data_IF_122830408906
#
_entry.id   IF_122830408906
#
_cell.length_a   1.000
_cell.length_b   1.000
_cell.length_c   1.000
_cell.angle_alpha   90.00
_cell.angle_beta   90.00
_cell.angle_gamma   90.00
#
_symmetry.space_group_name_H-M   'P 1'
#
loop_
_entity.id
_entity.type
_entity.pdbx_description
1 polymer ?
#
# COMPACT_ATOMS: atom_id res chain seq x y z
N UNK A 1 -0.80 20.62 -16.52
CA UNK A 1 -0.40 19.94 -15.24
C UNK A 1 1.56 20.06 -15.20
N UNK A 2 1.68 19.55 -14.09
CA UNK A 2 3.53 20.02 -13.60
C UNK A 2 3.57 18.82 -12.79
N UNK A 3 4.82 17.86 -12.88
CA UNK A 3 5.27 17.05 -12.35
C UNK A 3 6.85 17.22 -12.12
N UNK A 4 7.58 16.80 -11.11
CA UNK A 4 8.81 17.52 -10.85
C UNK A 4 9.27 15.89 -10.56
N UNK A 5 10.21 15.32 -11.09
CA UNK A 5 10.87 13.74 -11.20
C UNK A 5 12.23 14.39 -10.73
N UNK A 6 12.44 13.01 -9.88
CA UNK A 6 13.86 12.75 -9.74
C UNK A 6 14.25 11.77 -10.41
N UNK A 7 15.31 12.33 -10.71
CA UNK A 7 16.19 11.50 -11.94
C UNK A 7 17.69 12.15 -12.21
N UNK A 8 18.81 11.02 -12.16
CA UNK A 8 20.10 11.31 -12.24
C UNK A 8 20.53 11.28 -13.81
N UNK A 9 18.97 10.59 -14.53
CA UNK A 9 19.59 10.59 -15.92
C UNK A 9 18.32 11.11 -16.91
N UNK A 10 18.17 12.39 -17.08
CA UNK A 10 16.98 13.22 -17.76
C UNK A 10 17.36 12.38 -19.21
N UNK A 11 17.80 12.58 -19.76
CA UNK A 11 17.94 12.17 -21.26
C UNK A 11 17.49 10.33 -21.30
N UNK A 12 17.61 9.63 -20.42
CA UNK A 12 17.10 8.15 -20.14
C UNK A 12 15.45 8.47 -20.41
N UNK A 13 15.34 8.96 -18.95
CA UNK A 13 14.30 9.59 -18.74
C UNK A 13 13.00 10.01 -20.13
N UNK A 14 13.52 10.91 -20.39
CA UNK A 14 12.92 11.79 -21.70
C UNK A 14 12.86 10.76 -23.21
N UNK A 15 13.82 9.61 -23.30
CA UNK A 15 13.55 8.41 -23.83
C UNK A 15 12.55 7.71 -23.83
N UNK A 16 12.28 6.87 -22.77
CA UNK A 16 11.36 6.64 -22.06
C UNK A 16 10.31 6.79 -21.97
N UNK A 17 9.79 8.14 -21.90
CA UNK A 17 8.40 9.03 -22.04
C UNK A 17 7.94 9.04 -23.44
N UNK A 18 9.08 8.76 -24.70
CA UNK A 18 9.22 9.15 -25.96
C UNK A 18 8.88 7.30 -26.26
N UNK A 19 9.19 6.93 -25.80
CA UNK A 19 8.46 4.92 -25.98
C UNK A 19 7.16 4.88 -25.74
N UNK A 20 7.17 5.44 -24.43
CA UNK A 20 5.62 5.00 -23.75
C UNK A 20 4.65 5.86 -24.45
N UNK A 21 4.54 6.88 -24.53
CA UNK A 21 4.09 8.26 -25.04
C UNK A 21 3.39 7.67 -26.83
N UNK A 22 4.93 7.28 -27.35
CA UNK A 22 4.91 6.90 -28.99
C UNK A 22 5.17 7.86 -29.65
N UNK A 23 5.54 9.61 -28.82
CA UNK A 23 5.53 10.45 -29.91
C UNK A 23 6.84 10.89 -29.93
N UNK A 24 7.19 12.00 -30.91
CA UNK A 24 8.65 12.34 -31.35
C UNK A 24 8.71 12.83 -30.22
N UNK A 25 10.67 12.81 -30.03
CA UNK A 25 11.28 13.15 -28.73
C UNK A 25 12.26 14.52 -29.79
N UNK A 26 12.03 15.48 -29.03
CA UNK A 26 12.90 16.77 -30.16
C UNK A 26 13.35 17.36 -28.60
N UNK A 27 14.63 18.11 -29.11
CA UNK A 27 15.43 18.16 -28.25
C UNK A 27 15.34 20.26 -28.35
N UNK A 28 15.64 21.18 -27.38
CA UNK A 28 15.24 22.32 -28.00
C UNK A 28 16.30 23.33 -27.87
N UNK A 29 17.45 23.22 -26.80
CA UNK A 29 18.67 23.53 -27.03
C UNK A 29 18.70 24.73 -26.21
N UNK A 30 19.58 25.99 -26.74
CA UNK A 30 19.73 27.09 -25.32
C UNK A 30 18.68 28.24 -26.06
N UNK A 31 18.04 28.74 -25.18
CA UNK A 31 18.31 28.71 -24.10
C UNK A 31 17.86 27.94 -22.74
N UNK A 32 16.57 27.11 -23.19
CA UNK A 32 15.73 26.49 -22.36
C UNK A 32 16.46 25.11 -21.68
N UNK A 33 17.41 24.52 -22.88
CA UNK A 33 17.50 23.22 -22.91
C UNK A 33 16.06 21.92 -22.35
N UNK A 34 15.77 22.66 -22.83
CA UNK A 34 14.55 21.66 -22.80
C UNK A 34 14.19 20.49 -23.94
N UNK A 35 13.85 19.62 -23.28
CA UNK A 35 13.04 18.36 -24.09
C UNK A 35 11.24 18.49 -24.56
N UNK A 36 11.15 18.78 -25.67
CA UNK A 36 9.53 18.17 -25.90
C UNK A 36 9.42 16.63 -26.13
N UNK A 37 8.27 16.71 -26.15
CA UNK A 37 7.54 14.94 -26.29
C UNK A 37 6.31 15.02 -26.92
N UNK A 38 5.67 15.58 -27.44
CA UNK A 38 4.17 15.94 -28.15
C UNK A 38 3.74 17.30 -27.21
N UNK A 39 3.12 16.93 -26.66
CA UNK A 39 2.17 17.89 -25.80
C UNK A 39 2.86 18.37 -24.36
N UNK A 40 4.31 17.23 -24.05
CA UNK A 40 4.78 17.59 -22.67
C UNK A 40 6.18 18.30 -22.86
N UNK A 41 6.74 19.24 -22.21
CA UNK A 41 7.90 19.81 -22.32
C UNK A 41 8.54 19.67 -20.84
N UNK A 42 9.94 19.17 -21.32
CA UNK A 42 10.73 18.45 -19.71
C UNK A 42 11.58 19.50 -19.49
N UNK A 43 11.83 19.96 -18.84
CA UNK A 43 12.73 21.35 -18.62
C UNK A 43 14.38 20.55 -17.92
N UNK A 44 15.01 21.72 -18.12
CA UNK A 44 16.44 20.95 -17.82
C UNK A 44 16.70 20.65 -16.19
N UNK A 45 16.07 20.77 -15.20
CA UNK A 45 15.58 20.34 -13.64
C UNK A 45 15.01 19.15 -13.72
N UNK A 46 14.34 18.23 -15.21
CA UNK A 46 13.32 17.44 -15.17
C UNK A 46 11.76 17.45 -14.66
N UNK A 47 11.59 18.93 -14.66
CA UNK A 47 10.22 18.84 -14.33
C UNK A 47 9.57 18.70 -15.78
N UNK A 48 8.34 17.79 -15.67
CA UNK A 48 7.16 17.90 -16.86
C UNK A 48 6.36 18.85 -16.69
N UNK A 49 6.13 19.73 -17.73
CA UNK A 49 4.79 20.80 -18.06
C UNK A 49 4.03 20.13 -19.20
N UNK A 50 2.91 20.25 -18.97
CA UNK A 50 2.09 20.00 -20.14
C UNK A 50 0.86 20.80 -19.46
N UNK A 51 0.25 21.16 -21.22
CA UNK A 51 -0.97 22.19 -21.11
C UNK A 51 -2.13 21.06 -21.38
N UNK A 52 -2.58 20.05 -21.36
CA UNK A 52 -3.41 18.90 -21.12
C UNK A 52 -3.57 18.28 -19.93
N UNK A 53 -4.47 17.80 -19.47
CA UNK A 53 -4.48 17.05 -18.37
C UNK A 53 -5.36 15.04 -18.85
N UNK A 54 -5.09 14.78 -20.74
CA UNK A 54 -5.65 13.76 -20.79
C UNK A 54 -5.19 12.59 -20.67
N UNK A 55 -3.79 12.56 -20.02
CA UNK A 55 -3.32 11.37 -19.85
C UNK A 55 -2.16 11.45 -18.51
N UNK A 56 -2.35 12.71 -17.44
CA UNK A 56 -1.77 12.97 -15.99
C UNK A 56 -1.72 11.25 -15.55
N UNK A 57 -2.78 10.86 -15.55
CA UNK A 57 -2.65 9.70 -14.46
C UNK A 57 -2.07 8.22 -14.65
N UNK A 58 -2.02 8.07 -16.37
CA UNK A 58 -1.20 7.24 -16.98
C UNK A 58 0.40 7.25 -16.61
N UNK A 59 0.81 8.63 -17.48
CA UNK A 59 1.95 9.00 -17.25
C UNK A 59 2.54 9.21 -15.95
N UNK A 60 1.97 9.53 -14.87
CA UNK A 60 2.46 9.52 -13.45
C UNK A 60 2.54 7.95 -13.19
N UNK A 61 1.26 6.89 -12.95
CA UNK A 61 1.83 5.75 -13.15
C UNK A 61 3.57 5.29 -13.28
N UNK A 62 3.27 5.45 -14.82
CA UNK A 62 4.56 5.59 -15.46
C UNK A 62 5.97 5.88 -15.24
N UNK A 63 5.54 6.90 -14.42
CA UNK A 63 7.21 7.38 -14.24
C UNK A 63 7.68 7.22 -12.67
N UNK A 64 6.57 7.20 -11.91
CA UNK A 64 6.72 5.84 -10.49
C UNK A 64 7.06 4.41 -10.66
N UNK A 65 6.39 3.84 -11.81
CA UNK A 65 6.85 2.48 -11.94
C UNK A 65 8.09 2.01 -12.79
N UNK A 66 9.03 3.49 -13.36
CA UNK A 66 10.08 3.75 -14.07
C UNK A 66 10.93 4.03 -12.62
N UNK A 67 10.41 4.80 -11.60
CA UNK A 67 11.44 5.18 -10.34
C UNK A 67 11.62 6.64 -10.84
N UNK A 68 10.82 7.74 -11.70
CA UNK A 68 11.40 8.82 -12.00
C UNK A 68 10.17 9.59 -11.21
N UNK A 69 9.58 9.01 -10.63
CA UNK A 69 8.91 9.99 -9.48
C UNK A 69 8.57 9.30 -8.24
N UNK A 70 9.09 9.73 -7.09
CA UNK A 70 8.71 9.19 -5.83
C UNK A 70 7.26 8.96 -6.23
N UNK A 71 7.16 8.05 -5.61
CA UNK A 71 5.59 7.93 -5.21
C UNK A 71 4.55 8.20 -4.24
N UNK A 72 4.05 9.47 -4.50
CA UNK A 72 3.43 10.39 -3.04
C UNK A 72 3.37 10.03 -2.62
N UNK A 73 3.81 10.83 -0.99
CA UNK A 73 3.71 10.18 0.25
C UNK A 73 2.33 10.11 0.71
N UNK A 74 1.26 9.74 -0.05
CA UNK A 74 0.17 9.46 0.50
C UNK A 74 0.04 8.28 1.27
N UNK A 75 0.77 7.63 1.79
CA UNK A 75 0.85 6.36 2.54
C UNK A 75 1.14 6.65 3.86
N UNK A 76 0.99 6.32 5.03
CA UNK A 76 1.46 6.26 6.39
C UNK A 76 1.48 5.02 6.74
N UNK A 77 3.08 4.22 6.93
CA UNK A 77 3.85 3.49 6.96
C UNK A 77 4.03 3.10 8.47
N UNK A 78 3.19 1.96 9.36
CA UNK A 78 3.04 1.90 10.28
C UNK A 78 3.89 0.68 10.81
N UNK A 79 5.17 0.92 11.73
CA UNK A 79 6.47 -0.44 11.54
C UNK A 79 5.50 -0.93 13.19
N UNK A 80 5.05 -2.16 13.29
CA UNK A 80 5.43 -3.13 14.31
C UNK A 80 6.55 -4.01 14.37
N UNK A 81 7.37 -3.90 15.43
CA UNK A 81 7.70 -4.65 16.15
C UNK A 81 7.91 -6.29 16.20
N UNK A 82 7.92 -7.42 15.43
CA UNK A 82 7.29 -8.61 15.44
C UNK A 82 8.20 -9.61 15.19
N UNK A 83 8.25 -11.07 16.15
CA UNK A 83 9.02 -12.16 15.51
C UNK A 83 8.67 -12.74 14.10
N UNK A 84 9.33 -12.43 12.94
CA UNK A 84 8.30 -12.67 11.83
C UNK A 84 9.35 -14.27 11.73
N UNK A 85 10.07 -14.47 12.64
CA UNK A 85 10.62 -16.03 11.79
C UNK A 85 9.62 -17.21 12.59
N UNK A 86 8.68 -16.36 13.20
CA UNK A 86 7.25 -17.82 13.76
C UNK A 86 6.41 -17.56 12.83
N UNK A 87 6.55 -18.94 12.31
CA UNK A 87 5.80 -19.39 11.08
C UNK A 87 4.20 -19.36 11.78
N UNK A 88 3.77 -19.71 12.93
CA UNK A 88 2.40 -19.38 13.19
C UNK A 88 1.72 -18.45 13.57
N UNK A 89 2.86 -17.27 13.81
CA UNK A 89 2.77 -15.77 13.34
C UNK A 89 2.62 -15.12 12.26
N UNK A 90 3.21 -15.23 11.29
CA UNK A 90 2.97 -15.04 9.66
C UNK A 90 1.64 -15.69 8.99
N UNK A 91 1.25 -17.03 9.34
CA UNK A 91 0.22 -17.72 9.03
C UNK A 91 -1.03 -17.13 9.79
N UNK A 92 -1.06 -16.57 11.09
CA UNK A 92 -2.33 -16.41 11.32
C UNK A 92 -2.46 -14.80 11.22
N UNK A 93 -1.00 -13.88 10.88
CA UNK A 93 -1.41 -12.33 10.74
C UNK A 93 -2.28 -12.45 8.85
N UNK A 94 -1.14 -13.08 7.98
CA UNK A 94 -1.66 -13.04 6.97
C UNK A 94 -3.10 -13.61 6.45
N UNK A 95 -3.59 -15.01 7.50
CA UNK A 95 -5.11 -15.57 7.60
C UNK A 95 -5.42 -14.08 7.83
N UNK A 96 -5.63 -13.52 8.69
CA UNK A 96 -6.72 -12.55 9.24
C UNK A 96 -6.30 -11.59 8.32
N UNK A 97 -5.60 -10.66 7.75
CA UNK A 97 -6.01 -9.88 6.82
C UNK A 97 -6.31 -10.41 5.58
N UNK A 98 -6.16 -11.27 4.73
CA UNK A 98 -6.87 -11.93 3.98
C UNK A 98 -8.87 -11.98 4.50
N UNK A 99 -8.65 -12.83 5.57
CA UNK A 99 -9.79 -13.15 5.85
C UNK A 99 -11.10 -12.09 6.09
N UNK A 100 -10.28 -10.52 6.44
CA UNK A 100 -10.72 -9.24 6.73
C UNK A 100 -10.15 -7.36 5.74
N UNK A 101 -9.31 -8.39 4.63
CA UNK A 101 -9.29 -7.52 3.45
C UNK A 101 -10.29 -6.51 3.34
N UNK A 102 -11.85 -7.05 3.45
CA UNK A 102 -12.98 -6.27 3.02
C UNK A 102 -13.26 -5.45 3.71
N UNK A 103 -12.99 -5.44 5.32
CA UNK A 103 -13.28 -4.42 6.05
C UNK A 103 -12.36 -3.11 6.30
N UNK A 104 -10.79 -4.12 5.94
CA UNK A 104 -9.81 -3.01 6.24
C UNK A 104 -9.64 -1.73 4.83
N UNK A 105 -9.66 -2.51 3.49
CA UNK A 105 -10.19 -1.83 2.39
C UNK A 105 -11.77 -0.68 2.76
N UNK A 106 -12.82 -1.30 3.27
CA UNK A 106 -13.50 -0.08 3.75
C UNK A 106 -13.32 1.06 4.96
N UNK A 107 -12.54 0.06 5.56
CA UNK A 107 -11.74 1.34 6.69
C UNK A 107 -11.01 2.28 5.69
N UNK A 108 -10.13 2.01 4.44
CA UNK A 108 -9.24 2.66 4.43
C UNK A 108 -9.90 3.57 2.67
N UNK A 109 -11.59 3.25 2.31
CA UNK A 109 -11.64 3.59 1.52
C UNK A 109 -11.28 2.81 -0.02
N UNK A 110 -9.94 2.37 -0.30
CA UNK A 110 -8.95 2.05 -1.33
C UNK A 110 -8.96 0.64 -1.21
N UNK A 111 -8.36 0.22 -2.06
CA UNK A 111 -8.03 -1.40 -2.13
C UNK A 111 -6.24 -1.19 -1.89
N UNK A 112 -6.14 -1.05 -0.44
CA UNK A 112 -4.93 -0.98 0.12
C UNK A 112 -4.33 -2.41 0.56
N UNK A 113 -5.43 -3.21 1.03
CA UNK A 113 -5.00 -4.18 1.85
C UNK A 113 -5.77 -5.63 0.78
N UNK A 114 -4.80 -6.57 0.29
CA UNK A 114 -5.05 -7.89 -0.25
C UNK A 114 -3.88 -8.84 -0.01
N UNK A 115 -4.21 -10.26 0.22
CA UNK A 115 -3.34 -11.49 0.08
C UNK A 115 -4.34 -12.66 -0.88
N UNK A 116 -3.59 -12.79 -1.94
CA UNK A 116 -3.69 -14.31 -2.87
C UNK A 116 -4.19 -15.26 -2.18
N UNK A 117 -4.79 -15.89 -2.64
CA UNK A 117 -5.25 -17.54 -2.44
C UNK A 117 -3.80 -18.24 -2.52
N UNK A 118 -3.15 -17.89 -3.48
CA UNK A 118 -1.86 -18.52 -4.05
C UNK A 118 -0.79 -18.26 -2.60
N UNK A 119 -0.38 -17.20 -2.10
CA UNK A 119 0.20 -16.84 -1.47
C UNK A 119 0.05 -17.69 0.08
N UNK A 120 -1.35 -17.68 0.67
CA UNK A 120 -1.97 -18.48 1.43
C UNK A 120 -1.06 -20.16 1.27
N UNK A 121 -1.64 -20.57 0.12
CA UNK A 121 -1.66 -22.13 0.23
C UNK A 121 -0.09 -22.43 0.54
N UNK A 122 0.96 -21.33 -0.16
CA UNK A 122 2.46 -21.73 0.04
C UNK A 122 2.66 -21.32 1.36
N UNK A 123 1.86 -21.23 2.48
CA UNK A 123 2.15 -20.31 3.78
C UNK A 123 1.90 -21.30 4.38
N UNK A 124 1.51 -22.66 3.90
CA UNK A 124 1.05 -24.15 4.28
C UNK A 124 2.46 -24.87 4.75
N UNK A 125 3.52 -24.29 3.27
CA UNK A 125 4.89 -24.71 3.77
C UNK A 125 6.02 -24.55 3.84
N UNK A 126 5.92 -23.09 4.90
CA UNK A 126 6.72 -22.07 5.61
C UNK A 126 7.11 -23.45 6.38
N UNK A 127 8.45 -23.02 6.35
CA UNK A 127 9.64 -24.05 7.72
C UNK A 127 9.07 -23.22 9.14
N UNK A 128 9.74 -24.57 10.32
CA UNK A 128 9.57 -23.69 11.12
C UNK A 128 11.00 -22.48 11.51
N UNK A 129 11.68 -22.94 11.42
CA UNK A 129 12.97 -21.92 11.07
C UNK A 129 13.12 -21.42 9.79
N UNK A 130 13.40 -20.31 10.00
CA UNK A 130 13.40 -18.88 9.08
C UNK A 130 12.36 -18.61 7.93
N UNK A 131 11.46 -18.71 8.81
CA UNK A 131 10.07 -18.47 8.24
C UNK A 131 10.21 -17.32 7.16
N UNK A 132 10.57 -16.07 7.45
CA UNK A 132 11.03 -14.66 7.23
C UNK A 132 11.37 -14.96 5.98
N UNK A 133 12.46 -15.67 5.23
CA UNK A 133 13.50 -15.82 4.39
C UNK A 133 12.52 -16.29 3.43
N UNK A 134 12.09 -17.62 3.74
CA UNK A 134 11.08 -18.25 3.17
C UNK A 134 9.82 -17.53 2.70
N UNK A 135 9.50 -16.84 3.17
CA UNK A 135 8.13 -16.07 3.01
C UNK A 135 8.56 -15.19 1.90
N UNK A 136 10.08 -14.41 1.60
CA UNK A 136 10.31 -13.33 1.01
C UNK A 136 10.34 -13.99 -0.13
N UNK A 137 10.82 -15.24 -0.39
CA UNK A 137 11.43 -15.98 -1.48
C UNK A 137 9.73 -16.20 -2.19
N UNK A 138 9.08 -16.64 -1.25
CA UNK A 138 7.20 -16.85 -1.86
C UNK A 138 6.77 -15.54 -2.32
N UNK A 139 7.18 -13.44 -2.32
CA UNK A 139 6.73 -13.13 -2.53
C UNK A 139 7.38 -12.48 -3.72
N UNK A 140 9.10 -12.39 -3.77
CA UNK A 140 9.71 -12.77 -5.35
C UNK A 140 8.95 -13.28 -6.12
N UNK A 141 8.14 -14.44 -6.46
CA UNK A 141 7.52 -15.71 -7.28
C UNK A 141 5.98 -14.71 -7.56
N UNK A 142 5.37 -14.16 -6.64
CA UNK A 142 4.11 -13.43 -6.77
C UNK A 142 4.29 -11.93 -6.07
N UNK A 143 4.64 -11.11 -7.17
CA UNK A 143 4.50 -9.75 -6.37
C UNK A 143 3.68 -9.38 -5.89
N UNK A 144 2.83 -9.48 -6.69
CA UNK A 144 1.16 -9.08 -6.51
C UNK A 144 0.23 -9.67 -5.38
N UNK A 145 1.32 -10.77 -4.46
CA UNK A 145 0.51 -11.61 -3.85
C UNK A 145 0.05 -10.81 -2.25
N UNK A 146 0.82 -10.02 -2.21
CA UNK A 146 0.60 -8.93 -1.00
C UNK A 146 0.43 -7.49 -1.11
N UNK A 147 -0.83 -7.02 -0.64
CA UNK A 147 -0.53 -5.37 -0.64
C UNK A 147 -1.09 -5.11 0.49
N UNK A 148 -0.43 -3.57 0.97
CA UNK A 148 -0.68 -2.78 2.06
C UNK A 148 -0.01 -3.76 3.22
N UNK A 149 0.52 -5.21 3.05
CA UNK A 149 1.84 -4.96 4.30
C UNK A 149 3.23 -5.31 3.28
N UNK A 150 4.04 -5.04 4.21
CA UNK A 150 5.22 -5.17 4.64
C UNK A 150 5.90 -5.98 5.22
N UNK A 151 6.72 -7.49 5.38
CA UNK A 151 7.21 -7.94 5.79
C UNK A 151 8.58 -8.29 5.91
N UNK A 152 9.43 -7.92 6.70
CA UNK A 152 10.63 -7.61 6.82
C UNK A 152 11.34 -8.42 8.39
N UNK A 153 12.51 -9.04 8.48
CA UNK A 153 12.97 -9.98 9.85
C UNK A 153 12.88 -8.86 10.78
N UNK A 154 12.23 -9.03 11.97
CA UNK A 154 12.09 -8.09 13.30
C UNK A 154 10.98 -7.39 13.15
N UNK A 155 9.98 -6.74 12.27
CA UNK A 155 9.21 -5.92 11.39
C UNK A 155 8.04 -6.34 10.75
N UNK A 156 6.81 -5.89 10.62
CA UNK A 156 5.77 -5.99 9.90
C UNK A 156 5.33 -4.68 10.12
N UNK A 157 4.92 -3.58 8.45
CA UNK A 157 4.82 -2.93 8.13
C UNK A 157 3.82 -2.79 7.10
N UNK A 158 2.65 -2.05 8.01
CA UNK A 158 1.36 -1.56 7.38
C UNK A 158 1.08 0.21 6.98
N UNK A 159 1.04 -0.46 5.57
CA UNK A 159 0.47 1.05 4.84
C UNK A 159 -0.21 1.25 4.53
N UNK A 160 -1.04 2.58 5.26
CA UNK A 160 -2.16 3.25 5.11
C UNK A 160 -2.57 4.45 4.55
N UNK A 161 -3.86 4.72 3.46
CA UNK A 161 -3.57 6.00 3.19
C UNK A 161 -3.79 7.39 4.01
N UNK A 162 -2.60 8.25 3.51
CA UNK A 162 -2.40 9.28 4.40
C UNK A 162 -3.75 9.91 4.72
N UNK A 163 -3.99 10.53 5.81
CA UNK A 163 -5.27 11.19 6.39
C UNK A 163 -4.41 12.65 6.94
N UNK A 164 -5.25 13.50 6.62
CA UNK A 164 -5.65 14.92 6.89
C UNK A 164 -5.70 15.23 8.33
N UNK A 165 -6.29 13.94 8.79
CA UNK A 165 -6.96 14.16 10.26
C UNK A 165 -5.82 12.79 10.88
N UNK A 166 -5.08 13.66 11.98
CA UNK A 166 -4.48 13.16 12.57
C UNK A 166 -5.09 12.11 13.85
N UNK A 167 -5.82 12.21 14.41
CA UNK A 167 -7.06 11.04 14.92
C UNK A 167 -6.75 9.62 14.10
N UNK A 168 -7.16 10.16 12.92
CA UNK A 168 -7.36 8.49 11.85
C UNK A 168 -6.52 7.94 11.93
N UNK A 169 -4.70 8.76 11.84
CA UNK A 169 -3.58 8.41 11.81
C UNK A 169 -3.20 7.39 12.70
N UNK A 170 -3.69 7.52 13.99
CA UNK A 170 -3.55 7.25 15.25
C UNK A 170 -4.49 6.43 15.37
N UNK A 171 -5.73 5.90 14.73
CA UNK A 171 -6.71 4.61 14.94
C UNK A 171 -5.78 4.00 14.19
N UNK A 172 -5.09 3.94 12.75
CA UNK A 172 -4.47 3.18 12.41
C UNK A 172 -3.56 2.53 13.13
N UNK A 173 -2.60 3.63 13.61
CA UNK A 173 -1.50 2.72 14.50
C UNK A 173 -1.91 1.33 14.95
N UNK A 174 -3.37 2.27 16.37
CA UNK A 174 -3.54 1.15 17.01
C UNK A 174 -4.45 -0.06 16.49
N UNK A 175 -5.26 0.27 15.44
CA UNK A 175 -5.20 -0.92 14.72
C UNK A 175 -4.25 -2.01 14.33
N UNK A 176 -3.14 -1.50 13.69
CA UNK A 176 -2.40 -1.86 13.17
C UNK A 176 -1.26 -2.96 14.38
N UNK A 177 -1.24 -2.31 15.60
CA UNK A 177 -0.84 -2.83 17.11
C UNK A 177 -1.89 -4.12 17.34
N UNK A 178 -2.99 -3.92 17.29
CA UNK A 178 -3.99 -4.85 18.13
C UNK A 178 -4.37 -5.69 16.98
N UNK A 179 -3.78 -5.84 15.56
CA UNK A 179 -4.34 -6.93 14.55
C UNK A 179 -2.84 -7.70 14.95
N UNK A 180 -1.66 -7.21 14.80
CA UNK A 180 -0.34 -7.74 14.77
C UNK A 180 -0.20 -8.59 16.69
N UNK A 181 -1.47 -7.93 17.33
CA UNK A 181 -1.36 -8.60 19.18
C UNK A 181 -2.02 -10.13 18.38
N UNK A 182 -3.09 -9.63 18.20
CA UNK A 182 -3.91 -10.69 17.99
C UNK A 182 -3.30 -12.23 17.08
N UNK A 183 -2.79 -11.80 16.06
CA UNK A 183 -2.11 -12.70 15.22
C UNK A 183 -0.94 -13.37 16.18
N UNK A 184 -0.44 -13.02 16.89
CA UNK A 184 0.41 -13.26 17.68
C UNK A 184 0.48 -14.52 18.99
N UNK A 185 -0.79 -13.88 19.65
CA UNK A 185 -1.94 -14.46 20.76
C UNK A 185 -2.79 -15.70 20.10
N UNK A 186 -3.10 -15.75 18.69
CA UNK A 186 -3.76 -16.85 18.61
C UNK A 186 -3.34 -17.97 17.77
N UNK A 187 -3.66 -19.32 18.35
CA UNK A 187 -3.32 -20.65 17.78
C UNK A 187 -3.30 -21.14 16.51
N UNK A 188 -4.49 -20.48 15.83
CA UNK A 188 -4.79 -20.65 14.36
C UNK A 188 -6.01 -19.41 13.95
N UNK A 189 -5.68 -19.21 12.99
CA UNK A 189 -6.64 -17.95 12.33
C UNK A 189 -7.62 -19.11 10.69
N UNK A 190 -9.10 -18.46 10.83
CA UNK A 190 -9.29 -18.85 9.87
C UNK A 190 -9.10 -18.06 8.26
N UNK A 191 -9.18 -18.72 7.50
CA UNK A 191 -8.68 -18.14 6.05
C UNK A 191 -9.78 -17.50 5.06
N UNK A 192 -11.28 -18.28 5.76
CA UNK A 192 -12.26 -17.83 4.81
C UNK A 192 -12.98 -16.36 4.70
N UNK A 193 -12.99 -15.90 3.88
CA UNK A 193 -13.37 -14.35 4.13
C UNK A 193 -14.95 -14.74 4.11
N UNK A 194 -15.85 -14.04 5.18
CA UNK A 194 -17.09 -14.16 5.18
C UNK A 194 -17.79 -12.64 4.84
N UNK A 195 -18.32 -12.59 3.86
CA UNK A 195 -18.52 -11.35 3.38
C UNK A 195 -20.29 -11.10 3.95
N UNK A 196 -20.08 -10.40 4.85
CA UNK A 196 -22.26 -10.63 5.02
C UNK A 196 -22.17 -8.88 4.63
N UNK A 197 -23.73 -9.30 4.41
CA UNK A 197 -24.68 -8.21 4.09
C UNK A 197 -24.61 -6.65 4.89
N UNK A 198 -24.42 -6.74 6.08
CA UNK A 198 -23.88 -5.25 6.85
C UNK A 198 -22.57 -5.42 7.07
N UNK A 199 -21.67 -4.65 6.14
CA UNK A 199 -20.57 -4.81 6.46
C UNK A 199 -20.25 -3.89 7.62
N UNK A 200 -20.96 -2.58 7.82
CA UNK A 200 -20.38 -2.02 9.12
C UNK A 200 -20.98 -2.82 10.79
N UNK A 201 -21.52 -3.14 10.84
CA UNK A 201 -21.73 -3.75 11.60
C UNK A 201 -20.84 -5.09 11.84
N UNK A 202 -20.31 -5.84 11.09
CA UNK A 202 -19.52 -6.77 11.46
C UNK A 202 -18.00 -6.22 11.57
N UNK A 203 -17.63 -4.76 10.53
CA UNK A 203 -16.54 -4.23 11.29
C UNK A 203 -16.53 -3.86 12.93
N UNK A 204 -17.64 -3.43 13.11
CA UNK A 204 -18.09 -2.70 14.83
C UNK A 204 -17.36 -4.10 15.51
N UNK A 205 -17.79 -5.32 14.96
CA UNK A 205 -17.63 -6.34 15.68
C UNK A 205 -16.49 -7.15 15.76
N UNK A 206 -15.49 -6.73 14.55
CA UNK A 206 -14.22 -7.19 14.27
C UNK A 206 -13.20 -6.09 15.41
N UNK A 207 -13.67 -4.63 15.28
CA UNK A 207 -13.05 -4.13 16.16
C UNK A 207 -13.17 -3.76 17.71
N UNK A 208 -14.62 -4.63 17.74
CA UNK A 208 -14.45 -5.07 19.53
C UNK A 208 -13.82 -6.66 19.97
N UNK A 209 -13.66 -7.37 18.71
CA UNK A 209 -12.80 -8.48 18.88
C UNK A 209 -11.57 -8.15 19.08
N UNK A 210 -10.76 -7.28 18.41
CA UNK A 210 -9.75 -6.80 18.35
C UNK A 210 -9.07 -6.43 19.66
N UNK A 211 -10.02 -5.58 20.52
CA UNK A 211 -9.84 -4.79 21.62
C UNK A 211 -10.36 -3.57 21.73
N UNK A 212 -10.62 -3.03 20.13
CA UNK A 212 -11.12 -1.69 20.60
C UNK A 212 -12.69 -1.41 21.30
N UNK A 213 -12.98 -1.50 22.02
CA UNK A 213 -13.89 -1.79 22.85
C UNK A 213 -13.61 -0.70 24.28
N UNK A 214 -12.56 -0.25 24.98
CA UNK A 214 -12.42 0.29 25.53
C UNK A 214 -12.73 1.64 25.51
N UNK A 215 -12.78 2.36 26.69
CA UNK A 215 -12.81 3.77 26.51
C UNK A 215 -11.71 4.33 26.07
N UNK A 216 -10.70 4.22 26.15
CA UNK A 216 -9.36 4.57 25.60
C UNK A 216 -9.37 4.69 24.11
N UNK A 217 -9.92 3.47 23.53
CA UNK A 217 -9.93 3.24 22.25
C UNK A 217 -11.22 3.61 21.64
N UNK A 218 -11.92 4.15 21.93
CA UNK A 218 -13.69 4.52 21.61
C UNK A 218 -13.89 5.46 20.36
N UNK A 219 -12.60 6.26 20.78
CA UNK A 219 -13.16 7.08 19.64
C UNK A 219 -12.19 6.79 18.56
N UNK A 220 -11.02 5.92 18.25
CA UNK A 220 -9.99 5.24 17.43
C UNK A 220 -11.26 4.28 16.53
N UNK A 221 -11.72 3.58 17.31
CA UNK A 221 -12.75 2.83 17.15
C UNK A 221 -13.95 3.52 16.47
N UNK A 222 -14.78 4.36 16.75
CA UNK A 222 -16.33 5.56 16.02
C UNK A 222 -15.18 5.65 14.60
N UNK A 223 -13.79 6.72 14.59
CA UNK A 223 -13.36 6.92 13.59
C UNK A 223 -13.01 5.61 12.52
N UNK A 224 -12.97 4.86 12.86
CA UNK A 224 -12.58 3.55 11.55
C UNK A 224 -14.11 3.38 11.03
N UNK A 225 -15.20 3.33 11.77
CA UNK A 225 -16.59 2.56 11.39
C UNK A 225 -17.70 3.59 10.90
N UNK A 226 -17.01 5.10 11.20
CA UNK A 226 -18.07 6.48 11.24
C UNK A 226 -17.78 7.66 10.35
N UNK A 227 -16.58 6.66 9.32
CA UNK A 227 -16.52 8.01 8.07
C UNK A 227 -17.54 8.13 7.25
N UNK A 228 -17.42 9.60 7.55
CA UNK A 228 -18.87 10.69 6.88
C UNK A 228 -18.83 9.94 5.58
N UNK A 229 -20.45 9.64 5.10
CA UNK A 229 -20.77 9.43 4.21
C UNK A 229 -20.68 10.18 2.99
N UNK A 230 -20.03 10.29 1.68
CA UNK A 230 -20.31 11.33 0.59
C UNK A 230 -21.47 11.85 0.61
N UNK A 231 -21.60 13.50 0.86
CA UNK A 231 -22.61 13.64 0.62
C UNK A 231 -22.77 14.11 -1.09
#
# INVERSE_FOLDING_TARGET
MRIETKTDNRKKMVQDIAEFTGKELRYVGPPTFAYEVGSLTIDRDGVIISETDEDENLLTQFLQDKGYLEAPVDEVRIVIPADTNDRTFLQNLLAMIHARAYLLNRITRCETFAVSDSLLEKLEQLPQENACEAFQTFLSEDTEGLKGLVVEEGKVTFAFPLSQDSAKSRAYSELAALITKKAKEAKRVGTSPVIEENEKYYLRIWLVQLGMAGTASKESSCLLYTSPSPR
#
